data_IF_551881019728
#
_entry.id   IF_551881019728
#
_cell.length_a   1.000
_cell.length_b   1.000
_cell.length_c   1.000
_cell.angle_alpha   90.00
_cell.angle_beta   90.00
_cell.angle_gamma   90.00
#
_symmetry.space_group_name_H-M   'P 1'
#
loop_
_entity.id
_entity.type
_entity.pdbx_description
1 polymer ?
#
# COMPACT_ATOMS: atom_id res chain seq x y z
N UNK A 1 45.32 24.84 19.40
CA UNK A 1 44.86 23.88 19.25
C UNK A 1 45.05 22.70 18.78
N UNK A 2 45.37 21.68 19.14
CA UNK A 2 46.46 20.42 18.46
C UNK A 2 45.26 19.75 17.53
N UNK A 3 45.73 18.89 16.12
CA UNK A 3 45.32 18.37 15.15
C UNK A 3 44.32 17.35 15.86
N UNK A 4 45.36 16.16 16.77
CA UNK A 4 44.68 15.08 17.46
C UNK A 4 43.20 15.39 18.41
N UNK A 5 42.66 16.82 18.68
CA UNK A 5 41.62 17.47 19.21
C UNK A 5 40.90 17.90 18.56
N UNK A 6 40.80 17.91 16.85
CA UNK A 6 39.70 18.16 16.17
C UNK A 6 39.81 16.73 15.31
N UNK A 7 40.51 16.17 15.29
CA UNK A 7 40.14 14.90 14.67
C UNK A 7 39.14 13.15 15.73
N UNK A 8 39.19 13.47 16.79
CA UNK A 8 38.75 12.92 17.44
C UNK A 8 37.32 13.67 18.22
N UNK A 9 37.33 15.62 17.78
CA UNK A 9 35.61 15.95 17.74
C UNK A 9 35.18 15.65 16.86
N UNK A 10 35.71 15.27 15.30
CA UNK A 10 35.18 14.95 14.00
C UNK A 10 35.01 13.61 14.03
N UNK A 11 35.59 12.68 14.34
CA UNK A 11 34.87 11.18 14.84
C UNK A 11 33.74 11.16 15.40
N UNK A 12 33.86 11.39 16.94
CA UNK A 12 32.40 11.81 17.68
C UNK A 12 30.83 12.34 16.89
N UNK A 13 31.50 13.77 16.54
CA UNK A 13 30.20 14.11 15.34
C UNK A 13 29.70 13.41 14.49
N UNK A 14 30.07 12.55 13.46
CA UNK A 14 30.00 11.60 12.34
C UNK A 14 28.84 10.66 13.19
N UNK A 15 29.17 9.62 14.45
CA UNK A 15 29.02 8.73 15.32
C UNK A 15 27.56 8.86 15.94
N UNK A 16 27.35 10.59 15.90
CA UNK A 16 26.79 11.10 16.40
C UNK A 16 25.54 11.25 15.16
N UNK A 17 25.77 11.88 14.35
CA UNK A 17 24.65 11.86 13.36
C UNK A 17 23.99 10.68 12.60
N UNK A 18 24.83 9.35 12.69
CA UNK A 18 23.99 8.01 12.00
C UNK A 18 22.89 7.52 12.96
N UNK A 19 22.98 7.67 14.37
CA UNK A 19 22.09 7.09 15.50
C UNK A 19 20.83 8.26 15.26
N UNK A 20 20.95 9.54 14.94
CA UNK A 20 19.69 10.19 14.51
C UNK A 20 18.54 9.64 13.36
N UNK A 21 19.46 8.73 12.58
CA UNK A 21 18.87 8.48 11.00
C UNK A 21 17.67 7.36 11.42
N UNK A 22 17.51 6.81 12.73
CA UNK A 22 16.98 5.43 13.02
C UNK A 22 15.39 5.54 13.87
N UNK A 23 14.40 6.31 13.20
CA UNK A 23 13.00 5.69 13.28
C UNK A 23 11.95 6.49 12.14
N UNK A 24 12.01 6.59 10.67
CA UNK A 24 10.82 6.67 9.88
C UNK A 24 9.80 5.81 10.41
N UNK A 25 9.26 6.37 11.19
CA UNK A 25 8.05 5.77 11.74
C UNK A 25 6.53 6.38 10.72
N UNK A 26 6.79 5.42 9.41
CA UNK A 26 5.53 6.07 7.83
C UNK A 26 4.14 5.75 8.71
N UNK A 27 3.30 6.61 9.50
CA UNK A 27 2.28 6.42 9.71
C UNK A 27 1.54 5.69 8.62
N UNK A 28 1.14 4.06 8.96
CA UNK A 28 0.43 3.38 7.83
C UNK A 28 -1.31 4.41 7.97
N UNK A 29 -1.35 4.11 6.73
CA UNK A 29 -2.76 4.46 6.24
C UNK A 29 -3.55 3.26 6.44
N UNK A 30 -4.38 3.10 8.18
CA UNK A 30 -5.27 2.18 8.15
C UNK A 30 -6.49 2.14 7.04
N UNK A 31 -6.32 1.24 5.95
CA UNK A 31 -7.24 0.85 4.74
C UNK A 31 -8.66 0.86 5.72
N UNK A 32 -9.61 1.69 4.76
CA UNK A 32 -10.75 1.87 4.99
C UNK A 32 -11.46 0.78 5.11
N UNK A 33 -11.41 -0.29 6.31
CA UNK A 33 -12.41 -1.37 6.13
C UNK A 33 -13.94 -1.83 6.24
N UNK A 34 -14.06 -0.12 6.38
CA UNK A 34 -16.06 0.22 6.38
C UNK A 34 -16.16 0.31 5.03
N UNK A 35 -17.30 -0.40 4.82
CA UNK A 35 -18.23 -0.46 3.35
C UNK A 35 -19.53 -0.49 3.43
N UNK A 36 -20.14 0.22 3.77
CA UNK A 36 -21.48 0.61 3.64
C UNK A 36 -22.64 -0.24 3.26
N UNK A 37 -22.11 -0.72 1.90
CA UNK A 37 -23.18 -1.62 1.24
C UNK A 37 -22.38 -3.28 1.01
N UNK A 38 -21.73 -3.10 1.66
CA UNK A 38 -21.00 -4.51 2.02
C UNK A 38 -19.94 -5.21 0.57
N UNK A 39 -19.52 -6.24 0.43
CA UNK A 39 -19.20 -6.90 -0.73
C UNK A 39 -19.95 -7.03 -1.80
N UNK A 40 -19.03 -6.34 -2.96
CA UNK A 40 -19.88 -7.01 -4.42
C UNK A 40 -18.68 -7.49 -5.44
N UNK A 41 -18.79 -7.93 -6.17
CA UNK A 41 -19.96 -8.82 -6.36
C UNK A 41 -19.79 -10.29 -5.21
N UNK A 42 -20.74 -11.24 -5.25
CA UNK A 42 -20.83 -11.93 -3.72
C UNK A 42 -19.79 -13.20 -3.90
N UNK A 43 -18.84 -13.18 -3.01
CA UNK A 43 -17.78 -14.33 -3.46
C UNK A 43 -16.79 -13.84 -3.81
N UNK A 44 -15.35 -14.73 -3.64
CA UNK A 44 -14.21 -14.03 -3.98
C UNK A 44 -13.79 -14.03 -4.91
N UNK A 45 -13.20 -13.16 -5.85
CA UNK A 45 -12.56 -13.50 -6.76
C UNK A 45 -11.21 -13.77 -6.99
N UNK A 46 -10.64 -15.11 -7.58
CA UNK A 46 -9.61 -15.47 -8.07
C UNK A 46 -8.71 -15.38 -9.58
N UNK A 47 -7.76 -14.74 -9.15
CA UNK A 47 -7.29 -14.46 -10.71
C UNK A 47 -6.79 -15.88 -11.03
N UNK A 48 -6.99 -16.10 -12.61
CA UNK A 48 -6.55 -17.30 -13.48
C UNK A 48 -4.95 -17.09 -13.66
N UNK A 49 -4.57 -15.57 -13.65
CA UNK A 49 -2.79 -15.50 -13.78
C UNK A 49 -2.58 -16.12 -15.16
N UNK A 50 -3.28 -15.75 -16.26
CA UNK A 50 -3.16 -15.92 -17.84
C UNK A 50 -2.57 -15.51 -18.51
N UNK A 51 -1.83 -13.89 -18.00
CA UNK A 51 -1.11 -13.13 -18.37
C UNK A 51 -2.22 -11.68 -19.75
N UNK A 52 -3.17 -12.40 -18.86
CA UNK A 52 -4.90 -11.42 -19.55
C UNK A 52 -5.29 -10.74 -18.77
N UNK A 53 -5.82 -9.55 -19.50
CA UNK A 53 -6.55 -8.50 -18.34
C UNK A 53 -8.25 -9.59 -17.29
N UNK A 54 -8.18 -9.64 -16.53
CA UNK A 54 -9.38 -10.40 -15.74
C UNK A 54 -10.66 -9.28 -15.32
N UNK A 55 -11.70 -9.23 -15.28
CA UNK A 55 -12.56 -8.60 -14.60
C UNK A 55 -13.04 -8.72 -13.34
N UNK A 56 -12.86 -8.17 -12.84
CA UNK A 56 -13.40 -8.67 -11.66
C UNK A 56 -14.78 -7.99 -10.93
N UNK A 57 -15.30 -7.15 -11.44
CA UNK A 57 -16.56 -6.55 -11.36
C UNK A 57 -16.90 -5.52 -12.63
N UNK A 58 -17.90 -5.66 -13.33
CA UNK A 58 -18.54 -4.91 -14.14
C UNK A 58 -18.78 -3.32 -13.93
N UNK A 59 -19.83 -3.73 -13.08
CA UNK A 59 -20.40 -2.10 -12.18
C UNK A 59 -20.69 -2.27 -10.92
N UNK A 60 -20.17 -1.50 -9.93
CA UNK A 60 -20.40 -1.46 -8.47
C UNK A 60 -20.94 -0.13 -7.94
N UNK A 61 -21.31 -0.08 -6.74
CA UNK A 61 -21.68 1.30 -6.07
C UNK A 61 -21.28 1.78 -5.43
N UNK A 62 -21.24 2.84 -5.18
CA UNK A 62 -20.27 3.77 -3.97
C UNK A 62 -20.35 3.09 -2.57
N UNK A 63 -19.27 2.64 -2.08
CA UNK A 63 -19.50 2.08 -0.90
C UNK A 63 -19.49 0.41 -0.71
N UNK A 64 -19.01 -0.34 -1.55
CA UNK A 64 -18.87 -1.49 -2.38
C UNK A 64 -17.28 -2.29 -1.83
N UNK A 65 -16.82 -3.24 -1.78
CA UNK A 65 -15.69 -3.71 -2.06
C UNK A 65 -15.68 -5.17 -2.63
N UNK A 66 -14.62 -5.21 -3.80
CA UNK A 66 -14.87 -6.60 -4.18
C UNK A 66 -13.44 -7.38 -3.08
N UNK A 67 -13.65 -8.66 -3.11
CA UNK A 67 -12.61 -9.65 -1.94
C UNK A 67 -11.91 -10.05 -3.40
N UNK A 68 -10.72 -10.59 -3.23
CA UNK A 68 -9.57 -10.95 -3.99
C UNK A 68 -9.18 -11.82 -3.07
N UNK A 69 -8.52 -12.59 -4.18
CA UNK A 69 -7.73 -13.87 -3.15
C UNK A 69 -6.20 -13.98 -4.39
N UNK A 70 -4.89 -13.03 -3.55
CA UNK A 70 -3.99 -13.58 -4.38
C UNK A 70 -2.94 -14.32 -3.54
N UNK A 71 -1.71 -14.77 -4.56
CA UNK A 71 -0.80 -15.63 -4.03
C UNK A 71 0.56 -14.89 -3.93
N UNK A 72 1.29 -15.06 -2.98
CA UNK A 72 2.34 -14.10 -2.28
C UNK A 72 3.33 -14.36 -3.10
N UNK A 73 4.53 -13.39 -3.60
CA UNK A 73 5.03 -13.50 -4.48
C UNK A 73 4.38 -13.15 -5.78
N UNK A 74 3.73 -12.64 -6.42
CA UNK A 74 2.68 -12.37 -7.63
C UNK A 74 2.84 -11.41 -7.73
N UNK A 75 3.53 -10.34 -8.40
CA UNK A 75 2.65 -9.34 -9.13
C UNK A 75 1.96 -8.58 -9.84
N UNK A 76 0.58 -8.00 -8.74
CA UNK A 76 -0.66 -7.87 -9.70
C UNK A 76 -0.80 -5.74 -10.25
N UNK A 77 -1.57 -6.30 -11.00
CA UNK A 77 -1.80 -4.55 -11.79
C UNK A 77 -3.39 -4.75 -11.44
N UNK A 78 -4.39 -3.60 -10.82
CA UNK A 78 -5.27 -3.05 -10.41
C UNK A 78 -5.50 -1.89 -11.58
N UNK A 79 -6.63 -1.77 -11.78
CA UNK A 79 -7.31 -0.68 -12.88
C UNK A 79 -8.40 -0.71 -12.52
N UNK A 80 -8.98 0.58 -12.99
CA UNK A 80 -10.74 0.69 -12.92
C UNK A 80 -10.59 1.95 -14.04
N UNK A 81 -11.50 1.50 -14.84
CA UNK A 81 -12.38 2.54 -15.63
C UNK A 81 -12.92 3.94 -15.01
N UNK A 82 -13.21 4.81 -15.79
CA UNK A 82 -13.48 6.21 -15.13
C UNK A 82 -15.22 5.93 -15.82
N UNK A 83 -15.86 6.35 -14.85
CA UNK A 83 -17.30 6.21 -15.15
C UNK A 83 -17.75 7.79 -15.57
N UNK A 84 -18.13 8.02 -16.79
CA UNK A 84 -18.92 9.28 -16.41
C UNK A 84 -18.48 10.73 -16.30
N UNK A 85 -17.18 11.14 -17.05
CA UNK A 85 -15.95 12.55 -16.32
C UNK A 85 -15.88 12.08 -14.69
N UNK A 86 -16.18 10.91 -13.68
CA UNK A 86 -15.50 10.90 -12.72
C UNK A 86 -14.25 9.92 -12.61
N UNK A 87 -12.97 10.07 -11.67
CA UNK A 87 -12.14 10.07 -11.80
C UNK A 87 -12.11 8.26 -10.45
N UNK A 88 -12.17 7.43 -11.18
CA UNK A 88 -11.86 6.11 -10.38
C UNK A 88 -10.72 6.13 -9.82
N UNK A 89 -10.85 5.85 -8.41
CA UNK A 89 -9.70 5.58 -7.36
C UNK A 89 -9.43 4.00 -7.06
N UNK A 90 -8.52 3.50 -7.13
CA UNK A 90 -8.15 2.13 -7.05
C UNK A 90 -7.85 1.89 -5.30
N UNK A 91 -7.96 1.56 -4.20
CA UNK A 91 -7.72 1.28 -3.19
C UNK A 91 -7.56 -0.21 -2.41
N UNK A 92 -6.30 -0.49 -2.05
CA UNK A 92 -6.42 -1.89 -1.80
C UNK A 92 -5.75 -2.11 -0.33
N UNK A 93 -6.70 -2.86 0.88
CA UNK A 93 -6.25 -3.07 2.03
C UNK A 93 -6.68 -4.88 2.23
N UNK A 94 -5.79 -5.26 3.56
CA UNK A 94 -5.87 -6.29 3.64
C UNK A 94 -7.22 -6.31 4.61
N UNK A 95 -7.44 -7.70 4.90
CA UNK A 95 -8.51 -8.14 5.67
C UNK A 95 -8.36 -7.42 7.56
N UNK A 96 -7.25 -6.80 7.72
CA UNK A 96 -6.51 -6.38 9.10
C UNK A 96 -6.32 -4.72 8.85
N UNK A 97 -6.68 -4.58 7.33
CA UNK A 97 -6.60 -2.52 7.46
C UNK A 97 -5.12 -2.49 6.86
N UNK A 98 -4.41 -3.39 6.89
CA UNK A 98 -2.99 -2.95 6.44
C UNK A 98 -2.78 -2.37 5.12
N UNK A 99 -1.72 -1.64 4.36
CA UNK A 99 -1.66 -0.98 3.23
C UNK A 99 -0.66 -2.54 2.45
N UNK A 100 -0.76 -2.86 1.20
CA UNK A 100 -0.16 -4.22 1.05
C UNK A 100 0.90 -3.86 -0.06
#
# INVERSE_FOLDING_TARGET
MSAKQYLFMRLFLFCLSFLAVSSFTQAQFAGCLTAPNDQYPSGVFTPNCTGSSELIVDYAFTGEYSMVKLTNGVTYKFSADNIDDDIAYVTIATADGSSV
#
